data_IF_014994015312
#
_entry.id   IF_014994015312
#
_cell.length_a   1.000
_cell.length_b   1.000
_cell.length_c   1.000
_cell.angle_alpha   90.00
_cell.angle_beta   90.00
_cell.angle_gamma   90.00
#
_symmetry.space_group_name_H-M   'P 1'
#
loop_
_entity.id
_entity.type
_entity.pdbx_description
1 polymer ?
#
# COMPACT_ATOMS: atom_id res chain seq x y z
N UNK A 1 -2.45 -18.34 -19.15
CA UNK A 1 -1.79 -17.59 -17.73
C UNK A 1 -2.95 -16.21 -17.56
N UNK A 2 -3.30 -16.09 -15.98
CA UNK A 2 -4.08 -15.16 -15.58
C UNK A 2 -3.58 -13.70 -15.60
N UNK A 3 -4.68 -12.99 -16.02
CA UNK A 3 -4.58 -11.29 -16.47
C UNK A 3 -3.67 -10.90 -14.93
N UNK A 4 -2.44 -10.02 -15.51
CA UNK A 4 -1.51 -9.38 -14.18
C UNK A 4 -2.51 -8.26 -13.73
N UNK A 5 -2.53 -7.96 -12.09
CA UNK A 5 -3.04 -7.21 -11.36
C UNK A 5 -2.29 -6.26 -12.09
N UNK A 6 -2.89 -4.61 -12.13
CA UNK A 6 -2.11 -3.69 -11.96
C UNK A 6 -1.86 -3.11 -10.91
N UNK A 7 -0.76 -2.72 -10.65
CA UNK A 7 -0.60 -2.01 -9.37
C UNK A 7 0.21 -0.97 -9.31
N UNK A 8 -0.19 0.27 -8.49
CA UNK A 8 0.35 1.73 -8.41
C UNK A 8 1.17 1.94 -7.13
N UNK A 9 2.21 2.89 -6.87
CA UNK A 9 3.26 2.90 -6.07
C UNK A 9 2.76 4.18 -5.31
N UNK A 10 2.33 4.93 -4.55
CA UNK A 10 2.33 6.21 -4.27
C UNK A 10 3.15 6.75 -3.47
N UNK A 11 4.36 6.89 -3.29
CA UNK A 11 5.34 7.61 -2.62
C UNK A 11 5.08 8.71 -1.95
N UNK A 12 4.43 9.05 -0.79
CA UNK A 12 3.93 10.40 0.13
C UNK A 12 5.24 10.41 0.82
N UNK A 13 5.73 11.49 0.39
CA UNK A 13 6.77 12.38 1.20
C UNK A 13 6.62 14.16 0.49
N UNK A 14 7.19 15.03 1.57
CA UNK A 14 7.01 16.07 1.01
C UNK A 14 8.34 16.80 0.61
N UNK A 15 9.71 16.18 1.07
CA UNK A 15 11.05 15.98 0.53
C UNK A 15 10.94 15.60 -1.06
N UNK A 16 10.41 14.27 -1.19
CA UNK A 16 11.05 13.54 -2.16
C UNK A 16 9.88 14.51 -3.54
N UNK A 17 8.49 14.88 -2.78
CA UNK A 17 7.73 15.62 -3.78
C UNK A 17 8.49 17.17 -3.98
N UNK A 18 9.26 17.79 -3.09
CA UNK A 18 9.96 19.14 -3.57
C UNK A 18 11.36 18.83 -4.42
N UNK A 19 11.75 17.63 -4.65
CA UNK A 19 13.32 17.29 -5.25
C UNK A 19 14.09 17.37 -4.27
N UNK A 20 14.10 17.42 -2.94
CA UNK A 20 14.65 17.82 -1.90
C UNK A 20 15.56 16.05 -1.45
N UNK A 21 14.88 15.06 -1.64
CA UNK A 21 15.13 13.67 -1.78
C UNK A 21 14.82 12.68 -2.56
N UNK A 22 15.56 11.73 -3.33
CA UNK A 22 14.88 10.90 -3.77
C UNK A 22 14.61 10.11 -3.38
N UNK A 23 13.29 9.47 -3.78
CA UNK A 23 12.58 8.24 -3.46
C UNK A 23 13.57 6.79 -4.19
N UNK A 24 13.62 6.37 -3.02
CA UNK A 24 14.27 5.15 -2.81
C UNK A 24 13.26 3.94 -2.31
N UNK A 25 12.27 4.16 -1.73
CA UNK A 25 11.25 3.16 -1.53
C UNK A 25 10.50 2.72 -2.01
N UNK A 26 9.80 3.74 -3.29
CA UNK A 26 8.93 3.53 -4.30
C UNK A 26 9.36 2.30 -5.30
N UNK A 27 10.85 2.73 -6.01
CA UNK A 27 11.85 1.55 -6.45
C UNK A 27 11.53 0.24 -5.69
N UNK A 28 11.85 0.13 -4.56
CA UNK A 28 12.11 -0.80 -4.44
C UNK A 28 10.99 -1.78 -3.79
N UNK A 29 9.78 -0.90 -3.58
CA UNK A 29 8.55 -1.84 -3.32
C UNK A 29 8.35 -2.28 -4.69
N UNK A 30 8.47 -1.69 -5.92
CA UNK A 30 8.32 -2.18 -6.91
C UNK A 30 9.25 -2.91 -7.82
N UNK A 31 10.41 -3.05 -7.66
CA UNK A 31 10.66 -4.00 -7.68
C UNK A 31 10.42 -5.67 -6.90
N UNK A 32 9.88 -5.77 -5.70
CA UNK A 32 9.44 -6.80 -5.15
C UNK A 32 7.86 -7.06 -6.08
N UNK A 33 7.04 -6.07 -6.23
CA UNK A 33 5.89 -6.21 -6.50
C UNK A 33 5.86 -7.06 -8.30
N UNK A 34 6.56 -6.46 -9.27
CA UNK A 34 7.66 -7.12 -10.44
C UNK A 34 7.66 -8.58 -10.33
N UNK A 35 8.37 -8.83 -9.46
CA UNK A 35 8.94 -9.92 -8.90
C UNK A 35 7.87 -11.16 -8.62
N UNK A 36 6.75 -10.60 -8.01
CA UNK A 36 5.51 -11.48 -7.97
C UNK A 36 4.03 -11.33 -8.89
N UNK A 37 4.82 -10.94 -10.04
CA UNK A 37 3.86 -10.90 -11.26
C UNK A 37 2.99 -9.72 -11.02
N UNK A 38 2.97 -8.96 -10.69
CA UNK A 38 2.24 -7.91 -10.96
C UNK A 38 2.67 -6.80 -11.81
N UNK A 39 1.79 -5.86 -12.77
CA UNK A 39 2.35 -5.10 -13.47
C UNK A 39 2.19 -3.51 -13.46
N UNK A 40 3.59 -3.30 -12.56
CA UNK A 40 3.71 -1.99 -11.55
C UNK A 40 3.74 -0.82 -12.40
N UNK A 41 3.06 0.34 -12.18
CA UNK A 41 2.49 1.42 -12.19
C UNK A 41 3.04 2.62 -11.48
N UNK A 42 3.84 3.65 -11.71
CA UNK A 42 4.68 4.51 -11.11
C UNK A 42 6.14 3.85 -10.48
N UNK A 43 6.75 4.14 -9.46
CA UNK A 43 5.74 5.45 -8.05
C UNK A 43 5.78 6.55 -8.67
N UNK A 44 4.53 6.73 -8.29
CA UNK A 44 4.26 8.50 -8.42
C UNK A 44 4.25 9.10 -6.79
N UNK A 45 4.79 10.31 -7.08
CA UNK A 45 5.22 10.78 -5.75
C UNK A 45 4.37 12.00 -5.25
N UNK A 46 3.81 12.07 -4.01
CA UNK A 46 2.40 13.28 -3.49
C UNK A 46 3.79 14.03 -2.33
N UNK A 47 3.20 14.87 -2.33
CA UNK A 47 3.21 15.59 -1.08
C UNK A 47 2.58 14.69 0.28
N UNK A 48 2.95 15.22 1.72
CA UNK A 48 2.08 14.53 2.67
C UNK A 48 1.21 15.73 3.11
N UNK A 49 0.12 15.89 1.94
CA UNK A 49 -0.91 16.63 1.39
C UNK A 49 -2.38 15.68 1.34
N UNK A 50 -3.23 15.67 2.45
CA UNK A 50 -4.42 14.96 2.61
C UNK A 50 -5.04 14.72 1.06
N UNK A 51 -5.22 16.43 0.69
CA UNK A 51 -6.31 16.01 -0.65
C UNK A 51 -5.23 15.28 -2.25
N UNK A 52 -4.04 15.72 -1.74
CA UNK A 52 -3.57 14.76 -3.01
C UNK A 52 -3.33 13.51 -3.08
N UNK A 53 -3.66 12.88 -1.90
CA UNK A 53 -3.35 11.87 -1.26
C UNK A 53 -4.75 10.84 -2.03
N UNK A 54 -5.54 11.39 -1.13
CA UNK A 54 -7.24 10.97 -1.49
C UNK A 54 -7.25 11.24 -2.93
N UNK A 55 -6.36 11.76 -3.89
CA UNK A 55 -6.90 12.33 -5.32
C UNK A 55 -5.97 11.08 -6.00
N UNK A 56 -5.21 11.01 -5.65
CA UNK A 56 -4.00 10.02 -6.28
C UNK A 56 -4.54 8.65 -6.17
N UNK A 57 -5.45 8.27 -4.65
CA UNK A 57 -6.33 6.91 -4.53
C UNK A 57 -7.48 7.04 -4.99
N UNK A 58 -8.11 8.29 -5.48
CA UNK A 58 -9.70 8.00 -6.16
C UNK A 58 -9.25 7.72 -7.74
N UNK A 59 -8.06 8.49 -7.98
CA UNK A 59 -7.69 8.08 -9.85
C UNK A 59 -7.46 6.93 -10.13
N UNK A 60 -6.77 6.19 -9.15
CA UNK A 60 -6.24 4.77 -9.27
C UNK A 60 -7.54 3.73 -9.19
N UNK A 61 -8.37 4.61 -8.37
CA UNK A 61 -9.91 3.09 -8.20
C UNK A 61 -10.49 3.28 -9.60
N UNK A 62 -10.85 4.71 -9.96
CA UNK A 62 -11.80 4.84 -11.04
C UNK A 62 -10.93 4.27 -12.71
N UNK A 63 -9.32 4.49 -12.23
CA UNK A 63 -8.69 3.66 -13.31
C UNK A 63 -8.86 1.95 -13.54
N UNK A 64 -9.58 1.48 -12.65
CA UNK A 64 -9.54 -0.11 -12.27
C UNK A 64 -8.15 -0.57 -11.91
N UNK A 65 -6.89 0.32 -11.15
CA UNK A 65 -6.06 -0.30 -10.79
C UNK A 65 -6.60 -1.67 -9.38
N UNK A 66 -5.84 -2.47 -9.60
CA UNK A 66 -6.04 -3.55 -8.23
C UNK A 66 -5.62 -3.29 -7.07
N UNK A 67 -4.63 -2.81 -6.84
CA UNK A 67 -3.68 -2.36 -5.38
C UNK A 67 -3.07 -1.51 -5.78
N UNK A 68 -3.30 -0.89 -4.52
CA UNK A 68 -2.58 0.99 -4.53
C UNK A 68 -1.97 0.46 -2.91
N UNK A 69 -0.40 0.38 -3.66
CA UNK A 69 0.54 0.50 -2.51
C UNK A 69 1.01 1.85 -1.75
N UNK A 70 0.79 2.59 -0.42
CA UNK A 70 1.34 3.76 -0.56
C UNK A 70 2.58 3.71 0.57
N UNK A 71 3.28 4.33 0.72
CA UNK A 71 4.77 4.34 1.14
C UNK A 71 5.06 5.80 1.70
N UNK A 72 4.86 5.75 3.27
CA UNK A 72 5.49 6.93 3.73
C UNK A 72 3.90 7.72 4.32
N UNK A 73 4.07 8.50 5.47
CA UNK A 73 2.95 9.34 6.25
C UNK A 73 2.31 8.63 7.46
N UNK A 74 2.58 7.70 7.46
CA UNK A 74 2.13 6.76 8.62
C UNK A 74 2.63 6.34 10.01
N UNK A 75 3.39 7.37 10.67
CA UNK A 75 3.78 7.60 11.61
C UNK A 75 3.23 8.65 12.62
N UNK A 76 3.85 9.22 13.82
CA UNK A 76 3.15 9.89 14.34
C UNK A 76 3.67 11.46 14.28
N UNK A 77 3.79 11.79 13.42
CA UNK A 77 4.57 13.45 12.91
C UNK A 77 3.12 14.33 12.24
N UNK A 78 2.77 15.47 12.87
CA UNK A 78 1.94 16.08 12.39
C UNK A 78 1.37 15.91 10.61
N UNK A 79 2.55 15.55 9.92
CA UNK A 79 2.60 16.01 8.69
C UNK A 79 1.76 14.25 7.70
N UNK A 80 1.68 13.35 9.00
CA UNK A 80 1.89 11.84 8.64
C UNK A 80 0.03 11.93 8.80
N UNK A 81 0.23 11.98 7.51
CA UNK A 81 -1.55 12.23 7.44
C UNK A 81 -2.16 11.21 6.43
N UNK A 82 -1.15 9.94 6.33
CA UNK A 82 -1.47 8.76 4.60
C UNK A 82 -2.96 7.66 5.38
N UNK A 83 -3.13 7.48 6.75
CA UNK A 83 -4.38 6.60 6.89
C UNK A 83 -5.70 6.93 7.05
N UNK A 84 -5.51 8.67 7.31
CA UNK A 84 -6.69 9.43 7.31
C UNK A 84 -7.22 9.69 5.77
N UNK A 85 -6.28 10.02 4.82
CA UNK A 85 -6.88 9.72 3.54
C UNK A 85 -7.17 8.85 2.98
N UNK A 86 -6.67 7.35 3.63
CA UNK A 86 -7.20 5.86 2.94
C UNK A 86 -8.45 5.96 3.69
N UNK A 87 -8.31 6.18 4.96
CA UNK A 87 -9.92 5.88 5.57
C UNK A 87 -10.81 6.73 4.48
N UNK A 88 -10.85 8.02 4.41
CA UNK A 88 -11.75 8.72 3.94
C UNK A 88 -12.13 8.34 2.39
N UNK A 89 -11.21 7.80 1.43
CA UNK A 89 -11.50 7.36 0.04
C UNK A 89 -11.90 5.57 0.29
N UNK A 90 -11.56 4.72 1.25
CA UNK A 90 -11.84 3.26 1.51
C UNK A 90 -13.78 3.71 1.88
N UNK A 91 -14.44 2.61 1.30
CA UNK A 91 -15.89 2.37 1.58
C UNK A 91 -15.68 1.08 3.06
N UNK A 92 -14.88 0.37 2.74
CA UNK A 92 -14.38 -0.88 3.59
C UNK A 92 -12.61 -0.81 4.27
N UNK A 93 -12.76 -1.38 5.37
CA UNK A 93 -11.76 -1.39 5.96
C UNK A 93 -10.83 -2.81 6.01
N UNK A 94 -10.03 -2.89 6.07
CA UNK A 94 -9.62 -4.19 6.34
C UNK A 94 -8.10 -4.25 7.26
N UNK A 95 -8.32 -4.74 8.49
CA UNK A 95 -7.71 -4.25 9.64
C UNK A 95 -6.56 -5.47 9.28
N UNK A 96 -6.79 -6.58 9.09
CA UNK A 96 -6.43 -7.66 9.20
C UNK A 96 -4.50 -7.67 8.47
N UNK A 97 -4.39 -7.12 7.40
CA UNK A 97 -3.60 -6.83 6.62
C UNK A 97 -2.37 -5.75 7.47
N UNK A 98 -2.86 -4.78 8.09
CA UNK A 98 -1.86 -3.90 8.94
C UNK A 98 -1.52 -4.57 10.18
N UNK A 99 -2.58 -5.09 10.99
CA UNK A 99 -2.06 -6.18 11.79
C UNK A 99 -1.08 -7.23 11.66
N UNK A 100 -1.07 -7.55 10.75
CA UNK A 100 0.18 -8.99 10.10
C UNK A 100 1.37 -8.08 10.10
N UNK A 101 1.20 -6.88 9.50
CA UNK A 101 2.58 -6.29 9.14
C UNK A 101 2.97 -5.58 10.23
N UNK A 102 2.81 -5.22 11.03
CA UNK A 102 2.91 -4.54 12.29
C UNK A 102 3.28 -6.01 13.27
N UNK A 103 2.68 -6.58 13.59
CA UNK A 103 3.10 -8.33 14.13
C UNK A 103 4.34 -8.71 13.52
N UNK A 104 5.02 -8.87 12.11
CA UNK A 104 5.92 -9.36 11.75
C UNK A 104 7.18 -8.44 11.98
N UNK A 105 6.80 -7.08 11.73
CA UNK A 105 7.49 -6.05 12.02
C UNK A 105 8.31 -5.75 13.73
N UNK A 106 6.92 -5.74 14.44
CA UNK A 106 7.39 -6.55 16.05
C UNK A 106 8.55 -7.23 16.14
N UNK A 107 8.73 -8.30 15.52
CA UNK A 107 9.71 -9.01 15.88
C UNK A 107 11.14 -8.44 15.49
N UNK A 108 11.22 -7.47 14.83
CA UNK A 108 12.67 -6.83 14.79
C UNK A 108 12.41 -5.89 15.46
N UNK A 109 11.53 -4.57 15.67
CA UNK A 109 11.63 -3.88 16.43
C UNK A 109 10.27 -3.80 16.96
N UNK A 110 10.10 -2.66 18.46
CA UNK A 110 9.12 -2.38 19.16
C UNK A 110 8.60 -1.27 18.38
N UNK A 111 9.49 -0.81 17.64
CA UNK A 111 8.50 0.55 17.42
C UNK A 111 7.65 0.26 16.22
N UNK A 112 7.47 -0.87 15.78
CA UNK A 112 6.29 -1.78 14.83
C UNK A 112 5.41 -0.87 15.06
N UNK A 113 5.11 -1.12 16.28
CA UNK A 113 3.57 -0.81 17.27
C UNK A 113 3.19 1.00 17.14
N UNK A 114 3.82 1.46 17.01
CA UNK A 114 4.02 2.94 16.59
C UNK A 114 3.01 3.48 15.10
N UNK A 115 3.26 2.14 14.28
CA UNK A 115 2.52 2.38 12.85
C UNK A 115 1.06 2.54 13.03
N UNK A 116 0.91 3.84 12.27
CA UNK A 116 -0.57 3.61 11.81
C UNK A 116 -1.29 3.58 10.61
N UNK A 117 -0.49 2.74 10.09
CA UNK A 117 -0.92 2.10 8.90
C UNK A 117 -2.27 1.30 8.74
N UNK A 118 -2.59 2.04 7.74
CA UNK A 118 -4.00 1.39 7.61
C UNK A 118 -4.75 0.39 6.01
N UNK A 119 -5.55 -0.29 5.64
CA UNK A 119 -5.80 -0.85 4.50
C UNK A 119 -7.04 -1.18 4.49
N UNK A 120 -7.66 -0.62 3.07
CA UNK A 120 -8.88 -0.65 2.70
C UNK A 120 -9.29 -0.54 1.29
N UNK A 121 -10.66 -0.96 1.21
CA UNK A 121 -11.58 -1.38 -0.33
C UNK A 121 -12.07 -0.32 -0.73
N UNK A 122 -11.57 0.20 -2.08
CA UNK A 122 -12.29 1.50 -2.55
C UNK A 122 -13.05 0.84 -4.34
N UNK A 123 -14.32 0.37 -3.93
CA UNK A 123 -14.97 -0.19 -5.62
C UNK A 123 -14.06 -1.83 -5.52
N UNK A 124 -13.03 -2.04 -6.35
CA UNK A 124 -12.95 -3.25 -6.85
C UNK A 124 -11.13 -2.82 -7.08
N UNK A 125 -10.90 -1.94 -6.18
CA UNK A 125 -9.08 -1.30 -5.77
C UNK A 125 -9.12 -1.80 -3.84
N UNK A 126 -7.99 -2.58 -4.10
CA UNK A 126 -7.21 -2.59 -2.53
C UNK A 126 -5.84 -1.52 -2.32
N UNK A 127 -6.09 -0.80 -1.19
CA UNK A 127 -5.55 0.12 -0.72
C UNK A 127 -4.69 -0.27 0.69
N UNK A 128 -3.13 -0.53 0.74
CA UNK A 128 -2.09 -0.42 1.64
C UNK A 128 -1.53 0.41 1.74
N UNK A 129 -1.12 0.97 3.05
CA UNK A 129 -0.28 2.00 3.65
C UNK A 129 0.82 0.64 3.90
N UNK A 130 1.79 1.36 3.81
CA UNK A 130 3.58 0.68 3.78
C UNK A 130 4.05 1.88 4.40
N UNK A 131 5.40 1.73 5.50
CA UNK A 131 6.36 2.71 5.90
C UNK A 131 6.98 3.41 5.23
N UNK A 132 7.68 4.30 5.06
CA UNK A 132 8.27 5.61 4.52
C UNK A 132 9.46 4.96 4.29
N UNK A 133 10.05 3.76 4.79
CA UNK A 133 11.49 3.24 4.87
C UNK A 133 11.99 2.24 3.72
N UNK A 134 12.73 2.29 2.45
CA UNK A 134 12.65 0.90 1.70
C UNK A 134 12.63 -0.36 2.75
N UNK A 135 13.78 -0.42 3.55
CA UNK A 135 13.43 -1.64 4.25
C UNK A 135 12.00 -2.03 4.83
N UNK A 136 11.58 -1.27 5.93
CA UNK A 136 10.06 -1.68 6.62
C UNK A 136 9.11 -1.63 5.46
N UNK A 137 9.23 -0.99 4.28
CA UNK A 137 7.61 -0.89 3.56
C UNK A 137 8.01 -2.65 2.61
N UNK A 138 9.26 -3.11 2.42
CA UNK A 138 9.72 -4.20 1.85
C UNK A 138 9.23 -5.60 2.36
N UNK A 139 10.39 -5.10 3.52
CA UNK A 139 9.64 -6.32 4.43
C UNK A 139 7.91 -6.56 5.50
N UNK A 140 7.71 -5.42 5.46
CA UNK A 140 5.87 -5.32 5.26
C UNK A 140 5.25 -6.05 4.58
N UNK A 141 5.67 -5.46 3.15
CA UNK A 141 4.75 -6.18 1.88
C UNK A 141 5.13 -7.67 1.82
N UNK A 142 6.28 -8.18 1.80
CA UNK A 142 6.52 -9.57 2.31
C UNK A 142 6.29 -10.49 2.89
N UNK A 143 5.36 -9.64 3.95
CA UNK A 143 4.64 -10.55 5.11
C UNK A 143 2.99 -10.51 4.76
N UNK A 144 3.05 -9.54 3.92
CA UNK A 144 1.18 -10.02 3.47
C UNK A 144 1.07 -10.08 2.17
N UNK A 145 2.07 -10.15 1.23
CA UNK A 145 1.45 -10.44 0.05
C UNK A 145 1.27 -11.54 -0.50
N UNK A 146 1.04 -12.49 0.05
CA UNK A 146 -0.09 -13.82 -0.60
C UNK A 146 -1.37 -13.74 0.25
N UNK A 147 -1.70 -12.81 1.25
CA UNK A 147 -2.78 -12.49 1.69
C UNK A 147 -3.57 -11.33 0.63
N UNK A 148 -2.87 -10.84 0.08
CA UNK A 148 -2.95 -9.60 -0.75
C UNK A 148 -3.74 -10.22 -2.29
N UNK A 149 -2.90 -11.40 -2.71
CA UNK A 149 -2.54 -12.05 -3.80
C UNK A 149 -4.17 -12.53 -3.65
N UNK A 150 -4.71 -13.21 -3.05
CA UNK A 150 -5.49 -14.17 -2.67
C UNK A 150 -7.14 -13.24 -2.61
N UNK A 151 -6.83 -12.02 -1.57
CA UNK A 151 -7.74 -10.90 -1.23
C UNK A 151 -8.38 -10.57 -3.09
N UNK A 152 -7.20 -9.85 -3.66
CA UNK A 152 -7.68 -9.43 -5.05
C UNK A 152 -8.27 -10.56 -6.08
N UNK A 153 -8.25 -11.97 -5.91
CA UNK A 153 -9.01 -12.73 -6.72
C UNK A 153 -10.14 -12.58 -6.34
N UNK A 154 -10.63 -12.77 -4.51
CA UNK A 154 -11.62 -12.58 -4.09
C UNK A 154 -12.55 -11.59 -4.92
N UNK A 155 -11.74 -10.00 -4.66
CA UNK A 155 -12.54 -8.69 -4.86
C UNK A 155 -12.59 -8.65 -6.20
N UNK A 156 -12.03 -9.33 -7.46
CA UNK A 156 -11.64 -9.64 -8.59
C UNK A 156 -12.99 -10.27 -9.34
N UNK A 157 -13.27 -11.59 -8.56
CA UNK A 157 -14.27 -12.43 -9.04
C UNK A 157 -13.60 -13.64 -9.75
N UNK A 158 -11.80 -13.54 -9.42
CA UNK A 158 -10.68 -14.81 -9.69
C UNK A 158 -11.19 -15.93 -9.09
N UNK A 159 -10.65 -16.90 -9.20
CA UNK A 159 -10.80 -18.43 -9.19
C UNK A 159 -9.87 -18.33 -7.15
N UNK A 160 -10.98 -17.77 -6.40
CA UNK A 160 -10.86 -17.93 -4.86
C UNK A 160 -11.51 -19.00 -4.69
N UNK A 161 -10.53 -20.18 -4.56
CA UNK A 161 -10.82 -21.63 -4.02
C UNK A 161 -10.92 -21.21 -1.81
N UNK A 162 -11.40 -20.66 -1.54
CA UNK A 162 -11.59 -20.84 0.14
C UNK A 162 -12.06 -22.02 0.77
N UNK A 163 -11.79 -23.25 -0.51
CA UNK A 163 -12.07 -24.65 0.40
C UNK A 163 -11.06 -25.58 0.73
N UNK A 164 -9.56 -25.14 0.61
CA UNK A 164 -8.34 -25.95 0.75
C UNK A 164 -7.28 -24.98 1.74
N UNK A 165 -7.90 -24.70 2.84
CA UNK A 165 -6.96 -24.63 3.77
C UNK A 165 -6.77 -24.78 5.05
#
# INVERSE_FOLDING_TARGET
MGERYRALIVTVSDRASAGVYEDRTGPAVAELLVARGYEVMGPRVVPDERPEIEAALTAAAEGDVALVLTCGGTGFSPRDVTPEATAAVCERMVPGLPEAMRAASAAVTDRAWLSRATAGIVGRTLVVNLPGSPRAATENLEAVIGPIAHGLDMLRGGPATCAQA
#
